data_IF_220540355818
#
_entry.id   IF_220540355818
#
_cell.length_a   1.000
_cell.length_b   1.000
_cell.length_c   1.000
_cell.angle_alpha   90.00
_cell.angle_beta   90.00
_cell.angle_gamma   90.00
#
_symmetry.space_group_name_H-M   'P 1'
#
loop_
_entity.id
_entity.type
_entity.pdbx_description
1 polymer ?
#
# COMPACT_ATOMS: atom_id res chain seq x y z
N UNK A 1 6.87 6.92 65.59
CA UNK A 1 8.09 5.57 64.68
C UNK A 1 7.83 6.22 63.35
N UNK A 2 8.51 6.76 62.39
CA UNK A 2 8.38 7.38 61.13
C UNK A 2 9.29 5.87 60.25
N UNK A 3 8.84 5.09 60.15
CA UNK A 3 9.56 4.10 59.36
C UNK A 3 9.09 4.80 57.82
N UNK A 4 10.73 5.21 57.87
CA UNK A 4 10.99 5.96 56.20
C UNK A 4 10.80 4.27 55.09
N UNK A 5 10.11 4.15 54.59
CA UNK A 5 9.85 3.33 53.22
C UNK A 5 11.13 3.86 52.74
N UNK A 6 12.39 3.04 52.78
CA UNK A 6 13.42 3.05 51.78
C UNK A 6 12.98 2.66 50.38
N UNK A 7 12.94 3.49 49.62
CA UNK A 7 12.45 2.38 48.26
C UNK A 7 14.09 2.21 47.78
N UNK A 8 13.99 0.51 48.15
CA UNK A 8 15.42 -0.30 47.62
C UNK A 8 15.47 0.12 45.79
N UNK A 9 16.63 0.71 45.37
CA UNK A 9 16.68 0.78 44.07
C UNK A 9 17.35 -1.04 43.36
N UNK A 10 17.37 -1.91 44.29
CA UNK A 10 17.85 -2.72 43.50
C UNK A 10 16.61 -4.14 42.96
N UNK A 11 15.31 -3.99 43.47
CA UNK A 11 14.52 -4.41 43.13
C UNK A 11 13.90 -4.81 41.62
N UNK A 12 14.32 -3.63 40.94
CA UNK A 12 13.66 -3.46 39.83
C UNK A 12 14.81 -3.44 38.84
N UNK A 13 15.99 -4.22 38.88
CA UNK A 13 17.01 -4.34 38.49
C UNK A 13 16.77 -5.13 37.24
N UNK A 14 15.78 -6.41 37.62
CA UNK A 14 15.57 -7.29 36.48
C UNK A 14 14.78 -6.69 35.62
N UNK A 15 13.31 -5.83 35.98
CA UNK A 15 12.43 -5.25 34.86
C UNK A 15 12.90 -4.21 34.14
N UNK A 16 14.44 -3.52 34.97
CA UNK A 16 14.83 -2.82 34.03
C UNK A 16 15.93 -3.45 32.50
N UNK A 17 16.41 -4.01 33.43
CA UNK A 17 16.51 -5.10 32.39
C UNK A 17 16.27 -5.57 30.86
N UNK A 18 14.98 -6.24 31.51
CA UNK A 18 13.87 -6.45 30.63
C UNK A 18 13.51 -5.63 29.57
N UNK A 19 13.23 -4.62 30.31
CA UNK A 19 13.08 -3.41 29.49
C UNK A 19 13.57 -2.65 28.44
N UNK A 20 15.12 -3.08 28.90
CA UNK A 20 16.22 -2.40 27.57
C UNK A 20 16.56 -3.28 27.09
N UNK A 21 15.98 -4.28 27.21
CA UNK A 21 16.18 -5.48 26.08
C UNK A 21 15.31 -5.45 25.37
N UNK A 22 14.06 -5.28 25.57
CA UNK A 22 12.79 -5.21 24.58
C UNK A 22 13.10 -3.90 23.82
N UNK A 23 13.67 -2.84 24.45
CA UNK A 23 13.30 -1.73 24.01
C UNK A 23 14.74 -1.71 22.43
N UNK A 24 15.56 -2.30 23.38
CA UNK A 24 16.97 -2.32 22.21
C UNK A 24 16.58 -3.43 21.21
N UNK A 25 15.75 -4.48 21.22
CA UNK A 25 14.95 -5.33 19.83
C UNK A 25 13.90 -4.61 19.07
N UNK A 26 13.34 -4.23 20.10
CA UNK A 26 12.25 -3.09 19.20
C UNK A 26 13.25 -2.14 17.90
N UNK A 27 13.95 -1.39 18.79
CA UNK A 27 14.30 -0.20 17.96
C UNK A 27 15.67 -1.38 16.79
N UNK A 28 16.62 -2.31 17.11
CA UNK A 28 17.23 -3.01 16.19
C UNK A 28 16.29 -3.53 15.49
N UNK A 29 15.08 -3.52 15.35
CA UNK A 29 14.05 -4.70 14.25
C UNK A 29 13.40 -4.00 13.64
N UNK A 30 12.64 -2.80 14.41
CA UNK A 30 11.25 -2.32 13.54
C UNK A 30 12.28 -0.48 13.90
N UNK A 31 13.15 -0.38 13.99
CA UNK A 31 13.80 1.21 14.19
C UNK A 31 13.50 1.65 12.36
N UNK A 32 14.04 1.04 11.69
CA UNK A 32 13.81 1.14 10.20
C UNK A 32 12.75 0.74 9.29
N UNK A 33 11.94 0.67 9.70
CA UNK A 33 10.39 -0.27 9.07
C UNK A 33 10.02 0.84 8.33
N UNK A 34 10.41 2.43 8.49
CA UNK A 34 9.96 3.14 7.30
C UNK A 34 10.20 3.74 6.55
N UNK A 35 11.72 3.02 6.52
CA UNK A 35 12.52 2.58 5.23
C UNK A 35 12.50 1.41 4.50
N UNK A 36 11.45 0.52 4.89
CA UNK A 36 11.29 -0.76 4.03
C UNK A 36 10.32 -0.21 3.09
N UNK A 37 10.77 0.03 1.81
CA UNK A 37 9.73 0.49 0.86
C UNK A 37 8.69 -0.16 0.37
N UNK A 38 8.65 -1.93 0.64
CA UNK A 38 7.20 -2.51 0.59
C UNK A 38 6.38 -1.88 1.22
N UNK A 39 6.67 -1.84 2.48
CA UNK A 39 5.77 -1.45 3.94
C UNK A 39 5.56 -0.09 3.71
N UNK A 40 6.90 1.20 3.56
CA UNK A 40 5.98 2.26 3.32
C UNK A 40 5.49 2.51 2.27
N UNK A 41 5.85 1.96 1.19
CA UNK A 41 4.60 1.92 0.07
C UNK A 41 2.84 1.47 0.35
N UNK A 42 2.51 0.39 1.02
CA UNK A 42 1.72 -0.31 1.68
C UNK A 42 0.64 0.44 2.68
N UNK A 43 1.96 0.90 3.45
CA UNK A 43 1.45 2.10 4.57
C UNK A 43 0.68 2.94 3.84
N UNK A 44 1.59 3.81 2.91
CA UNK A 44 0.47 5.23 2.24
C UNK A 44 -0.31 5.12 1.34
N UNK A 45 -0.44 3.77 0.54
CA UNK A 45 -1.51 3.13 -0.08
C UNK A 45 -2.99 2.42 0.47
N UNK A 46 -2.51 2.78 2.25
CA UNK A 46 -3.55 2.12 2.92
C UNK A 46 -4.54 3.59 3.49
N UNK A 47 -5.72 3.28 2.92
CA UNK A 47 -6.48 4.62 3.04
C UNK A 47 -6.46 4.98 4.64
N UNK A 48 -6.57 4.20 5.56
CA UNK A 48 -6.74 4.13 7.10
C UNK A 48 -5.27 4.66 7.71
N UNK A 49 -4.74 5.04 7.12
CA UNK A 49 -2.99 5.33 7.29
C UNK A 49 -2.65 6.44 6.90
N UNK A 50 -2.31 6.43 5.36
CA UNK A 50 -1.45 7.55 4.47
C UNK A 50 -0.35 7.70 4.85
N UNK A 51 -0.05 9.00 5.20
CA UNK A 51 1.14 9.90 5.52
C UNK A 51 0.88 9.74 6.90
N UNK A 52 -0.19 9.77 7.82
CA UNK A 52 -0.36 9.96 9.33
C UNK A 52 0.37 8.63 10.01
N UNK A 53 0.31 7.98 9.39
CA UNK A 53 0.89 6.34 10.25
C UNK A 53 2.86 6.54 10.35
N UNK A 54 3.33 7.58 9.39
CA UNK A 54 4.55 7.94 9.61
C UNK A 54 5.26 8.70 10.66
N UNK A 55 6.17 7.76 11.51
CA UNK A 55 6.75 8.70 12.26
C UNK A 55 7.75 10.50 11.86
N UNK A 56 9.06 9.39 10.86
CA UNK A 56 9.60 10.00 9.85
C UNK A 56 8.85 11.22 8.86
N UNK A 57 8.64 12.23 8.72
CA UNK A 57 7.55 13.16 7.74
C UNK A 57 8.99 13.10 5.93
N UNK A 58 10.13 12.92 6.21
CA UNK A 58 10.77 12.37 5.48
C UNK A 58 10.94 11.48 4.83
N UNK A 59 10.55 10.33 5.33
CA UNK A 59 10.22 8.88 5.02
C UNK A 59 9.17 8.54 4.22
N UNK A 60 7.88 9.64 4.73
CA UNK A 60 6.78 9.72 4.26
C UNK A 60 6.49 10.64 2.80
N UNK A 61 7.36 11.61 2.87
CA UNK A 61 7.64 12.28 1.82
C UNK A 61 8.17 11.58 0.37
N UNK A 62 9.13 10.94 1.04
CA UNK A 62 10.14 10.07 0.06
C UNK A 62 9.03 8.94 -0.74
N UNK A 63 8.06 8.24 0.21
CA UNK A 63 7.33 7.29 -0.29
C UNK A 63 6.33 8.27 -1.11
N UNK A 64 5.64 9.06 -1.20
CA UNK A 64 4.74 9.27 -1.79
C UNK A 64 5.42 9.91 -3.11
N UNK A 65 6.55 10.22 -3.25
CA UNK A 65 7.21 10.79 -4.66
C UNK A 65 7.75 9.26 -5.17
N UNK A 66 8.10 8.06 -4.54
CA UNK A 66 8.18 6.77 -4.82
C UNK A 66 6.75 6.10 -5.26
N UNK A 67 6.07 6.29 -4.47
CA UNK A 67 4.62 5.78 -5.54
C UNK A 67 3.90 6.61 -6.50
N UNK A 68 3.96 7.91 -6.26
CA UNK A 68 3.53 8.81 -7.61
C UNK A 68 4.52 8.57 -8.84
N UNK A 69 5.76 8.09 -8.60
CA UNK A 69 6.59 7.65 -9.93
C UNK A 69 6.13 6.65 -10.45
N UNK A 70 5.87 5.17 -9.14
CA UNK A 70 5.32 4.03 -10.00
C UNK A 70 4.23 4.24 -10.87
N UNK A 71 3.17 5.34 -10.04
CA UNK A 71 1.68 5.56 -10.55
C UNK A 71 1.93 6.20 -11.94
N UNK A 72 2.95 7.36 -12.45
CA UNK A 72 3.27 7.74 -13.64
C UNK A 72 4.14 6.73 -14.60
N UNK A 73 4.69 5.86 -14.22
CA UNK A 73 4.73 4.56 -14.65
C UNK A 73 3.42 3.32 -15.54
N UNK A 74 2.79 3.58 -14.83
CA UNK A 74 1.60 2.96 -15.77
C UNK A 74 0.91 3.14 -16.82
N UNK A 75 0.83 2.50 -17.67
CA UNK A 75 0.19 2.78 -19.09
C UNK A 75 -1.20 2.19 -18.55
N UNK A 76 -2.29 3.19 -18.07
CA UNK A 76 -3.04 2.80 -18.24
C UNK A 76 -3.91 1.58 -19.13
N UNK A 77 -3.68 0.66 -19.84
CA UNK A 77 -4.51 -0.08 -20.92
C UNK A 77 -5.80 -0.77 -20.07
N UNK A 78 -6.82 -0.09 -21.39
CA UNK A 78 -8.27 0.36 -20.84
C UNK A 78 -8.81 -0.87 -20.54
N UNK A 79 -9.56 -0.62 -19.35
CA UNK A 79 -10.65 -1.27 -18.81
C UNK A 79 -11.44 -0.14 -19.23
N UNK A 80 -11.62 0.15 -20.35
CA UNK A 80 -13.17 0.64 -20.97
C UNK A 80 -14.27 -0.52 -21.12
N UNK A 81 -15.14 -0.75 -19.76
CA UNK A 81 -16.10 -1.43 -20.06
C UNK A 81 -16.59 -1.08 -21.94
N UNK A 82 -16.67 -2.28 -22.65
CA UNK A 82 -17.01 -1.84 -23.60
C UNK A 82 -19.04 -1.37 -23.84
N UNK A 83 -18.72 0.16 -23.70
CA UNK A 83 -19.56 0.19 -24.55
C UNK A 83 -19.96 0.69 -25.80
N UNK A 84 -20.23 -0.34 -26.39
CA UNK A 84 -20.98 -0.30 -28.19
C UNK A 84 -21.36 0.56 -28.27
N UNK A 85 -20.93 2.06 -28.19
CA UNK A 85 -21.84 3.21 -29.36
C UNK A 85 -21.19 3.24 -30.68
N UNK A 86 -21.57 2.83 -31.18
CA UNK A 86 -21.66 2.80 -32.87
C UNK A 86 -21.89 4.12 -32.80
N UNK A 87 -20.64 4.50 -33.75
CA UNK A 87 -21.22 6.15 -34.38
C UNK A 87 -20.39 6.67 -35.56
N UNK A 88 -22.10 5.92 -36.58
CA UNK A 88 -21.83 5.94 -37.86
C UNK A 88 -22.09 7.67 -38.19
N UNK A 89 -21.01 8.22 -37.98
CA UNK A 89 -20.70 9.82 -38.58
C UNK A 89 -20.76 10.23 -39.83
N UNK A 90 -21.67 10.68 -40.47
CA UNK A 90 -21.82 11.18 -42.06
C UNK A 90 -20.81 12.57 -41.51
N UNK A 91 -19.89 12.64 -42.44
CA UNK A 91 -19.06 13.53 -42.57
C UNK A 91 -20.06 15.18 -43.40
N UNK A 92 -20.66 15.83 -42.30
CA UNK A 92 -20.99 17.18 -42.49
C UNK A 92 -20.04 18.22 -42.59
N UNK A 93 -20.45 19.17 -43.61
CA UNK A 93 -19.25 20.55 -43.87
C UNK A 93 -18.94 20.81 -42.44
N UNK A 94 -19.26 21.03 -41.29
CA UNK A 94 -18.70 21.21 -39.88
C UNK A 94 -17.54 20.63 -39.88
N UNK A 95 -17.44 19.51 -39.77
CA UNK A 95 -16.43 18.47 -39.74
C UNK A 95 -14.85 19.04 -40.47
N UNK A 96 -15.04 19.87 -41.42
CA UNK A 96 -13.54 20.19 -41.69
C UNK A 96 -13.79 21.96 -41.35
N UNK A 97 -14.53 22.44 -40.99
CA UNK A 97 -14.48 23.95 -39.36
C UNK A 97 -13.97 23.51 -38.65
N UNK A 98 -13.56 22.63 -37.64
CA UNK A 98 -13.26 21.64 -36.60
C UNK A 98 -11.25 21.20 -37.11
N UNK A 99 -11.17 20.67 -38.38
CA UNK A 99 -10.09 20.25 -38.61
C UNK A 99 -9.16 21.20 -38.44
N UNK A 100 -9.01 22.24 -38.45
CA UNK A 100 -7.80 23.62 -38.56
C UNK A 100 -7.99 23.76 -36.81
N UNK A 101 -9.09 23.53 -36.04
CA UNK A 101 -8.95 23.80 -34.63
C UNK A 101 -8.67 22.91 -34.21
N UNK A 102 -8.74 21.66 -34.06
CA UNK A 102 -8.44 20.18 -33.55
C UNK A 102 -6.94 19.90 -34.00
N UNK A 103 -6.41 20.53 -35.10
CA UNK A 103 -4.69 20.39 -35.31
C UNK A 103 -4.43 21.92 -34.61
N UNK A 104 -4.66 22.65 -34.22
CA UNK A 104 -4.45 23.75 -32.90
C UNK A 104 -4.41 23.00 -31.71
N UNK A 105 -5.29 22.97 -31.34
CA UNK A 105 -5.66 22.20 -30.10
C UNK A 105 -4.49 20.56 -29.68
N UNK A 106 -4.70 20.19 -31.12
CA UNK A 106 -3.57 18.99 -30.60
C UNK A 106 -1.73 19.21 -30.99
N UNK A 107 -1.44 20.34 -31.38
CA UNK A 107 -0.13 20.97 -31.39
C UNK A 107 0.18 22.17 -29.78
N UNK A 108 -1.23 22.09 -29.15
CA UNK A 108 -0.98 22.57 -28.32
C UNK A 108 -0.70 21.71 -26.97
N UNK A 109 -1.01 20.98 -27.13
CA UNK A 109 -1.35 19.29 -26.27
C UNK A 109 0.27 19.55 -25.46
N UNK A 110 1.07 19.34 -24.45
CA UNK A 110 2.43 19.15 -23.84
C UNK A 110 2.58 17.56 -24.32
N UNK A 111 3.22 17.17 -24.44
CA UNK A 111 4.08 16.12 -25.00
C UNK A 111 3.78 14.77 -23.66
N UNK A 112 2.83 13.67 -23.93
CA UNK A 112 2.02 12.95 -23.13
C UNK A 112 3.07 12.44 -22.24
N UNK A 113 4.13 12.26 -21.87
CA UNK A 113 5.16 12.13 -20.78
C UNK A 113 5.53 12.86 -19.70
N UNK A 114 5.04 14.30 -20.00
CA UNK A 114 4.66 15.65 -19.23
C UNK A 114 3.36 15.35 -18.73
N UNK A 115 2.20 15.14 -19.14
CA UNK A 115 1.19 15.10 -18.87
C UNK A 115 0.78 14.64 -17.89
N UNK A 116 1.36 12.67 -18.18
CA UNK A 116 0.88 11.71 -17.30
C UNK A 116 2.00 11.94 -15.84
N UNK A 117 2.75 12.59 -15.70
CA UNK A 117 3.28 12.61 -14.44
C UNK A 117 2.79 13.61 -13.69
N UNK A 118 1.80 14.80 -14.20
CA UNK A 118 1.41 15.79 -13.87
C UNK A 118 0.38 15.22 -13.02
N UNK A 119 -0.96 13.76 -14.00
CA UNK A 119 -2.23 13.68 -13.78
C UNK A 119 -1.70 12.46 -12.59
N UNK A 120 -0.90 11.74 -12.80
CA UNK A 120 -0.68 11.34 -11.47
C UNK A 120 -0.09 11.85 -10.07
N UNK A 121 0.53 12.71 -10.39
CA UNK A 121 0.85 13.72 -8.87
C UNK A 121 -0.46 14.46 -8.22
N UNK A 122 -1.55 14.56 -9.49
CA UNK A 122 -3.18 15.39 -9.14
C UNK A 122 -3.71 14.03 -8.46
N UNK A 123 -3.87 13.09 -8.80
CA UNK A 123 -3.98 11.89 -8.30
C UNK A 123 -3.76 11.31 -7.18
N UNK A 124 -2.20 11.44 -6.88
CA UNK A 124 -2.15 11.18 -5.56
C UNK A 124 -2.11 12.37 -4.45
N UNK A 125 -2.12 13.65 -4.74
CA UNK A 125 -2.63 14.97 -3.94
C UNK A 125 -4.07 14.25 -3.43
N UNK A 126 -5.24 14.45 -4.62
CA UNK A 126 -6.22 14.30 -4.19
C UNK A 126 -6.71 12.74 -3.01
N UNK A 127 -6.29 12.20 -3.74
CA UNK A 127 -6.02 10.76 -2.38
C UNK A 127 -5.79 10.74 -1.43
N UNK A 128 -4.37 11.90 -1.05
CA UNK A 128 -3.95 12.22 0.42
C UNK A 128 -4.81 13.27 0.83
N UNK A 129 -5.32 14.15 -0.03
CA UNK A 129 -6.27 14.85 0.86
C UNK A 129 -7.98 14.36 1.38
N UNK A 130 -8.21 13.13 0.79
CA UNK A 130 -9.48 12.13 1.40
C UNK A 130 -9.38 12.04 3.03
N UNK A 131 -10.41 12.12 3.66
CA UNK A 131 -10.53 12.12 4.93
C UNK A 131 -9.99 10.05 4.96
N UNK A 132 -9.40 9.99 6.29
CA UNK A 132 -9.13 8.44 6.68
C UNK A 132 -10.31 7.48 6.92
N UNK A 133 -9.79 6.31 5.98
CA UNK A 133 -10.75 5.36 6.27
C UNK A 133 -10.91 5.21 7.66
N UNK A 134 -12.48 4.75 8.71
CA UNK A 134 -11.94 4.29 9.16
C UNK A 134 -11.53 2.53 10.26
N UNK A 135 -10.64 2.08 11.01
CA UNK A 135 -10.02 1.40 11.21
C UNK A 135 -10.73 -0.44 10.92
N UNK A 136 -12.00 -0.19 11.01
CA UNK A 136 -12.55 -1.16 11.09
C UNK A 136 -13.08 -1.13 10.15
N UNK A 137 -12.94 -0.60 8.67
CA UNK A 137 -13.62 -0.96 7.20
C UNK A 137 -12.40 -1.48 6.12
N UNK A 138 -13.00 -2.34 5.29
CA UNK A 138 -11.85 -2.72 4.48
C UNK A 138 -11.68 -1.86 3.35
N UNK A 139 -10.02 -2.16 3.30
CA UNK A 139 -9.31 -1.38 2.65
C UNK A 139 -9.50 -1.51 1.09
N UNK A 140 -9.63 -2.66 0.48
CA UNK A 140 -9.59 -3.32 -0.68
C UNK A 140 -11.05 -3.33 -0.99
N UNK A 141 -12.37 -2.75 -0.08
CA UNK A 141 -13.32 -2.32 -0.96
C UNK A 141 -13.56 -1.12 -0.81
N UNK A 142 -12.58 -0.10 -0.31
CA UNK A 142 -12.70 1.17 -0.59
C UNK A 142 -11.90 1.28 -2.08
N UNK A 143 -10.79 0.99 -2.02
CA UNK A 143 -10.26 0.87 -3.39
C UNK A 143 -10.96 0.61 -4.73
N UNK A 144 -11.35 -0.36 -4.36
CA UNK A 144 -12.54 -1.24 -5.47
C UNK A 144 -13.51 -0.27 -6.12
N UNK A 145 -14.22 1.00 -4.82
CA UNK A 145 -14.95 1.76 -5.22
C UNK A 145 -14.53 3.25 -5.79
N UNK A 146 -13.33 3.08 -5.32
CA UNK A 146 -12.36 4.83 -5.77
C UNK A 146 -11.63 4.10 -6.88
N UNK A 147 -11.33 3.24 -7.46
CA UNK A 147 -10.37 2.89 -8.78
C UNK A 147 -10.72 3.43 -10.00
N UNK A 148 -12.48 4.28 -10.27
CA UNK A 148 -12.74 4.67 -11.65
C UNK A 148 -11.87 6.06 -11.70
N UNK A 149 -11.77 6.67 -10.07
CA UNK A 149 -10.86 8.51 -9.66
C UNK A 149 -9.54 7.51 -9.75
N UNK A 150 -9.26 6.67 -9.34
CA UNK A 150 -7.90 6.69 -8.56
C UNK A 150 -7.03 5.42 -9.66
N UNK A 151 -7.42 6.07 -10.87
CA UNK A 151 -6.88 4.79 -11.81
C UNK A 151 -5.22 4.16 -11.63
N UNK A 152 -4.19 5.07 -11.58
CA UNK A 152 -2.76 4.63 -12.06
C UNK A 152 -2.89 4.49 -10.49
N UNK A 153 -3.18 4.89 -9.06
CA UNK A 153 -2.70 4.70 -7.67
C UNK A 153 -3.43 2.85 -7.32
N UNK A 154 -4.63 2.73 -7.77
CA UNK A 154 -5.22 1.62 -8.10
C UNK A 154 -4.59 0.26 -8.62
N UNK A 155 -3.73 0.66 -9.86
CA UNK A 155 -2.97 -0.34 -9.99
C UNK A 155 -1.82 -0.44 -9.38
N UNK A 156 -1.43 0.83 -8.56
CA UNK A 156 0.19 0.55 -7.65
C UNK A 156 -0.12 -0.59 -6.38
N UNK A 157 -1.34 -0.01 -5.75
CA UNK A 157 -1.88 -0.58 -5.00
C UNK A 157 -2.13 -2.05 -4.64
N UNK A 158 -3.01 -2.62 -5.59
CA UNK A 158 -2.48 -3.81 -6.11
C UNK A 158 -0.97 -4.76 -5.75
N UNK A 159 -0.55 -4.17 -6.35
CA UNK A 159 1.02 -4.72 -5.98
C UNK A 159 1.36 -4.48 -4.66
N UNK A 160 1.06 -3.94 -3.49
CA UNK A 160 1.46 -3.60 -2.35
C UNK A 160 1.02 -3.77 -1.65
N UNK A 161 -0.53 -3.93 -1.34
CA UNK A 161 -1.51 -4.22 -0.46
C UNK A 161 -1.75 -5.63 -0.15
N UNK A 162 -1.32 -6.50 -1.04
CA UNK A 162 -1.26 -7.96 -0.99
C UNK A 162 0.27 -8.77 -0.57
N UNK A 163 0.54 -7.86 -0.18
CA UNK A 163 1.89 -8.30 1.11
C UNK A 163 1.93 -8.47 2.35
N UNK A 164 1.81 -10.05 2.27
CA UNK A 164 1.41 -10.85 3.74
C UNK A 164 2.53 -10.57 4.74
N UNK A 165 2.16 -9.94 6.29
CA UNK A 165 2.84 -9.06 6.76
C UNK A 165 3.71 -10.41 7.54
N UNK A 166 2.98 -11.46 7.77
CA UNK A 166 3.88 -12.24 8.71
C UNK A 166 4.20 -14.11 7.79
N UNK A 167 5.00 -14.76 8.48
CA UNK A 167 5.46 -16.05 8.08
C UNK A 167 4.66 -17.07 8.48
N UNK A 168 3.31 -16.93 9.31
CA UNK A 168 2.54 -17.56 9.87
C UNK A 168 1.48 -18.34 9.13
N UNK A 169 1.25 -17.95 7.52
CA UNK A 169 0.18 -18.51 6.73
C UNK A 169 0.84 -19.65 6.26
N UNK A 170 1.95 -19.57 5.99
CA UNK A 170 3.35 -21.05 5.92
C UNK A 170 3.61 -22.05 6.58
N UNK A 171 4.33 -21.29 7.60
CA UNK A 171 4.27 -22.23 8.81
C UNK A 171 2.96 -22.93 9.39
N UNK A 172 1.75 -22.56 9.28
CA UNK A 172 0.31 -22.95 9.85
C UNK A 172 0.10 -24.43 8.94
N UNK A 173 0.12 -23.89 6.91
CA UNK A 173 0.09 -24.72 6.23
C UNK A 173 1.67 -26.12 6.59
N UNK A 174 2.82 -25.64 6.76
CA UNK A 174 3.40 -26.78 7.24
C UNK A 174 3.64 -27.49 8.53
N UNK A 175 2.62 -26.72 9.57
CA UNK A 175 2.74 -27.49 10.96
C UNK A 175 1.38 -28.27 10.76
N UNK A 176 0.44 -28.12 9.64
CA UNK A 176 -0.89 -29.03 9.66
C UNK A 176 -0.24 -29.94 8.65
N UNK A 177 0.73 -29.99 7.84
CA UNK A 177 1.23 -30.87 6.69
C UNK A 177 2.20 -31.69 7.72
N UNK A 178 3.27 -31.11 7.98
CA UNK A 178 4.15 -31.68 9.11
C UNK A 178 3.36 -32.31 10.22
N UNK A 179 2.46 -32.25 10.60
CA UNK A 179 1.39 -33.37 11.47
C UNK A 179 1.06 -34.32 10.95
N UNK A 180 0.32 -34.01 9.88
CA UNK A 180 0.17 -35.49 9.00
C UNK A 180 1.33 -36.19 8.40
N UNK A 181 2.60 -35.36 8.06
CA UNK A 181 3.71 -36.40 7.57
C UNK A 181 3.96 -37.57 9.39
N UNK A 182 4.22 -36.47 10.28
CA UNK A 182 4.56 -36.93 11.55
C UNK A 182 3.40 -38.18 12.10
N UNK A 183 2.30 -38.61 12.00
CA UNK A 183 1.13 -39.34 11.85
C UNK A 183 1.04 -40.23 11.00
N UNK A 184 1.71 -40.40 10.02
CA UNK A 184 2.24 -40.99 8.91
C UNK A 184 3.32 -42.21 9.38
N UNK A 185 4.06 -41.40 10.15
CA UNK A 185 5.50 -42.24 10.52
C UNK A 185 4.95 -42.75 12.03
N UNK A 186 3.71 -42.78 12.59
CA UNK A 186 3.66 -42.98 13.85
C UNK A 186 2.48 -43.94 13.64
N UNK A 187 2.24 -44.38 12.84
CA UNK A 187 1.58 -45.38 12.15
C UNK A 187 2.13 -46.81 11.59
N UNK A 188 2.93 -47.44 12.78
CA UNK A 188 3.42 -48.71 12.54
C UNK A 188 2.53 -49.38 13.05
N UNK A 189 1.46 -50.12 12.63
CA UNK A 189 0.47 -51.54 12.77
C UNK A 189 1.59 -52.35 13.63
N UNK A 190 1.20 -52.81 15.16
CA UNK A 190 2.35 -53.94 15.60
C UNK A 190 1.63 -55.60 14.63
N UNK A 191 2.39 -56.15 13.83
CA UNK A 191 2.14 -56.80 13.22
C UNK A 191 2.44 -57.87 14.57
N UNK A 192 1.69 -59.23 14.77
CA UNK A 192 1.78 -60.40 15.46
C UNK A 192 2.54 -61.10 15.05
#
# INVERSE_FOLDING_TARGET
IVARFQRNPSKFDPVKKLVDSLMSEMTKRFGRVEHNEKLADATCLDPRFKKQAFVSHQAAEDTVKRVTAAAAAINPVQHEEEDTSESAASASAGAMFWEDFDERVASLRPSAASSKTSDSMMEMRAYLAEPLLPRTSDPLAWWKRCSPVYKTLSEVMKARLCIVATSVPSERIFSKTGQIISERRNRLSPSK
#
